data_IF_686471959534
#
_entry.id   IF_686471959534
#
_cell.length_a   1.000
_cell.length_b   1.000
_cell.length_c   1.000
_cell.angle_alpha   90.00
_cell.angle_beta   90.00
_cell.angle_gamma   90.00
#
_symmetry.space_group_name_H-M   'P 1'
#
loop_
_entity.id
_entity.type
_entity.pdbx_description
1 polymer ?
#
# COMPACT_ATOMS: atom_id res chain seq x y z
N UNK A 1 26.93 13.68 -2.14
CA UNK A 1 26.34 13.27 -0.44
C UNK A 1 25.69 12.25 0.09
N UNK A 2 25.72 10.76 -0.38
CA UNK A 2 24.86 10.10 0.28
C UNK A 2 24.95 10.02 1.44
N UNK A 3 23.24 10.59 1.91
CA UNK A 3 22.93 10.54 3.16
C UNK A 3 23.51 9.30 4.28
N UNK A 4 24.29 9.57 5.02
CA UNK A 4 24.55 8.51 6.05
C UNK A 4 23.29 7.94 6.22
N UNK A 5 23.46 6.38 6.03
CA UNK A 5 22.39 5.61 6.35
C UNK A 5 21.40 6.00 7.29
N UNK A 6 20.04 6.07 6.50
CA UNK A 6 19.04 6.44 7.72
C UNK A 6 18.29 5.06 8.39
N UNK A 7 19.53 5.19 9.85
CA UNK A 7 19.23 4.04 10.45
C UNK A 7 17.84 4.41 11.47
N UNK A 8 16.68 3.48 10.70
CA UNK A 8 15.17 3.73 11.74
C UNK A 8 15.95 2.88 12.66
N UNK A 9 15.12 3.58 13.57
CA UNK A 9 14.69 3.21 15.19
C UNK A 9 14.16 1.37 14.93
N UNK A 10 14.63 0.79 15.74
CA UNK A 10 14.35 -0.34 16.00
C UNK A 10 12.70 -0.44 17.07
N UNK A 11 12.16 0.67 16.61
CA UNK A 11 11.00 0.36 17.56
C UNK A 11 9.99 -0.82 16.90
N UNK A 12 9.16 -1.14 18.19
CA UNK A 12 8.40 -2.01 17.95
C UNK A 12 6.89 -1.05 17.18
N UNK A 13 6.67 -0.75 16.45
CA UNK A 13 5.79 -0.26 15.67
C UNK A 13 4.19 -1.18 15.94
N UNK A 14 3.91 -1.59 16.81
CA UNK A 14 2.65 -2.54 17.07
C UNK A 14 1.26 -2.27 16.74
N UNK A 15 1.15 -0.45 16.83
CA UNK A 15 0.09 0.09 16.46
C UNK A 15 -0.32 0.82 15.24
N UNK A 16 -1.29 1.16 14.91
CA UNK A 16 -1.46 1.93 13.86
C UNK A 16 -0.89 3.28 14.11
N UNK A 17 -1.38 4.12 15.50
CA UNK A 17 -0.78 5.13 15.74
C UNK A 17 0.48 5.25 16.12
N UNK A 18 1.41 4.18 16.33
CA UNK A 18 2.62 3.97 16.38
C UNK A 18 3.31 4.22 14.75
N UNK A 19 2.66 3.49 13.79
CA UNK A 19 3.09 4.05 12.35
C UNK A 19 2.88 5.06 12.12
N UNK A 20 1.76 5.65 12.12
CA UNK A 20 1.46 7.01 11.89
C UNK A 20 2.47 7.95 12.16
N UNK A 21 2.54 7.86 13.39
CA UNK A 21 3.59 8.34 14.63
C UNK A 21 5.02 8.37 13.56
N UNK A 22 5.26 7.42 13.74
CA UNK A 22 6.56 7.61 12.90
C UNK A 22 6.98 7.88 11.71
N UNK A 23 6.06 7.89 10.43
CA UNK A 23 5.57 8.13 8.95
C UNK A 23 5.63 9.72 9.22
N UNK A 24 4.78 10.41 9.95
CA UNK A 24 4.84 11.38 10.36
C UNK A 24 6.39 12.00 10.39
N UNK A 25 7.12 11.46 11.57
CA UNK A 25 8.52 11.97 12.10
C UNK A 25 9.19 11.77 10.91
N UNK A 26 9.16 10.61 10.52
CA UNK A 26 10.54 10.36 8.63
C UNK A 26 9.80 11.58 7.85
N UNK A 27 8.84 11.79 7.74
CA UNK A 27 8.40 12.97 6.93
C UNK A 27 9.10 14.33 7.31
N UNK A 28 8.38 14.55 7.98
CA UNK A 28 8.90 15.78 8.95
C UNK A 28 10.63 16.00 8.92
N UNK A 29 11.42 14.47 9.17
CA UNK A 29 13.05 14.96 10.00
C UNK A 29 13.83 14.67 8.60
N UNK A 30 13.45 13.83 7.50
CA UNK A 30 14.22 13.49 6.16
C UNK A 30 13.85 14.36 5.25
N UNK A 31 12.33 14.66 4.98
CA UNK A 31 11.46 15.39 3.99
C UNK A 31 11.58 14.16 2.94
N UNK A 32 11.00 13.11 3.31
CA UNK A 32 10.97 12.06 2.48
C UNK A 32 9.65 11.74 1.76
N UNK A 33 8.97 11.57 1.01
CA UNK A 33 7.59 10.69 0.58
C UNK A 33 6.76 9.78 1.54
N UNK A 34 5.79 9.50 1.51
CA UNK A 34 5.49 8.41 2.11
C UNK A 34 4.36 8.17 1.27
N UNK A 35 4.35 6.65 1.14
CA UNK A 35 3.57 5.61 0.56
C UNK A 35 2.49 4.77 1.40
N UNK A 36 1.20 4.34 1.10
CA UNK A 36 0.84 3.37 1.76
C UNK A 36 -0.16 2.24 0.86
N UNK A 37 0.13 1.21 1.36
CA UNK A 37 -0.45 0.34 0.92
C UNK A 37 -1.19 -0.79 2.00
N UNK A 38 -1.96 -1.74 1.51
CA UNK A 38 -3.28 -2.66 2.40
C UNK A 38 -3.35 -3.91 1.54
N UNK A 39 -3.18 -5.08 2.76
CA UNK A 39 -2.96 -6.06 1.42
C UNK A 39 -4.74 -6.28 2.46
N UNK A 40 -6.01 -6.90 1.53
CA UNK A 40 -6.85 -7.21 2.35
C UNK A 40 -6.96 -8.85 1.62
N UNK A 41 -7.39 -9.43 2.72
CA UNK A 41 -7.87 -10.90 2.92
C UNK A 41 -9.12 -11.72 2.63
N UNK A 42 -9.88 -12.80 2.82
CA UNK A 42 -10.83 -13.08 2.75
C UNK A 42 -10.95 -13.75 4.19
N UNK A 43 -11.68 -13.99 4.87
CA UNK A 43 -12.11 -14.80 5.95
C UNK A 43 -11.38 -15.52 6.76
N UNK A 44 -11.05 -16.54 5.61
CA UNK A 44 -10.29 -17.74 5.54
C UNK A 44 -8.92 -17.64 5.05
N UNK A 45 -8.45 -16.39 4.83
CA UNK A 45 -6.83 -16.28 4.18
C UNK A 45 -6.22 -16.97 3.28
N UNK A 46 -7.45 -17.37 2.13
CA UNK A 46 -7.30 -18.01 0.96
C UNK A 46 -6.99 -16.91 -0.60
N UNK A 47 -7.67 -15.97 -0.05
CA UNK A 47 -7.57 -14.80 -1.26
C UNK A 47 -6.82 -13.51 -0.69
N UNK A 48 -6.01 -13.20 -1.49
CA UNK A 48 -5.58 -11.54 -1.57
C UNK A 48 -6.06 -10.73 -2.48
N UNK A 49 -6.56 -9.60 -2.39
CA UNK A 49 -7.40 -8.40 -2.88
C UNK A 49 -5.57 -7.93 -3.64
N UNK A 50 -6.02 -8.24 -5.37
CA UNK A 50 -4.69 -7.00 -5.46
C UNK A 50 -5.31 -6.21 -6.55
N UNK A 51 -4.56 -5.01 -7.14
CA UNK A 51 -5.20 -3.94 -7.84
C UNK A 51 -4.36 -3.97 -9.60
N UNK A 52 -4.43 -4.12 -10.41
CA UNK A 52 -3.76 -4.04 -12.00
C UNK A 52 -3.91 -2.47 -11.95
N UNK A 53 -2.15 -2.28 -12.12
CA UNK A 53 -2.16 -0.63 -12.31
C UNK A 53 -2.36 -0.42 -13.98
N UNK A 54 -2.43 1.44 -14.39
CA UNK A 54 -2.57 1.29 -15.25
C UNK A 54 -1.45 1.44 -16.90
N UNK A 55 -1.70 1.84 -17.57
CA UNK A 55 -1.26 1.46 -18.50
C UNK A 55 0.31 2.53 -18.31
N UNK A 56 0.51 3.21 -17.43
CA UNK A 56 1.07 4.18 -16.99
C UNK A 56 2.65 3.36 -16.38
N UNK A 57 1.88 2.13 -15.84
CA UNK A 57 3.60 1.42 -15.43
C UNK A 57 3.38 0.02 -16.57
N UNK A 58 4.47 -0.69 -16.75
CA UNK A 58 4.95 -1.89 -17.51
C UNK A 58 5.37 -2.40 -16.68
N UNK A 59 5.53 -3.73 -16.54
CA UNK A 59 5.98 -5.06 -16.26
C UNK A 59 7.23 -5.14 -17.42
N UNK A 60 8.09 -5.52 -16.68
CA UNK A 60 9.23 -6.20 -17.60
C UNK A 60 9.29 -6.91 -18.63
N UNK A 61 8.48 -7.87 -18.33
CA UNK A 61 7.88 -8.79 -19.33
C UNK A 61 6.49 -8.24 -20.10
N UNK A 62 5.94 -7.69 -20.09
CA UNK A 62 4.91 -6.72 -20.94
C UNK A 62 3.74 -7.21 -19.77
N UNK A 63 2.70 -5.91 -19.99
CA UNK A 63 1.04 -6.15 -19.59
C UNK A 63 1.73 -5.16 -18.26
N UNK A 64 0.32 -5.32 -17.61
CA UNK A 64 -0.03 -4.20 -16.89
C UNK A 64 0.74 -5.13 -15.23
N UNK A 65 1.42 -4.61 -14.35
CA UNK A 65 2.00 -5.12 -13.25
C UNK A 65 0.89 -4.82 -12.00
N UNK A 66 0.66 -6.50 -11.14
CA UNK A 66 -0.43 -5.96 -10.25
C UNK A 66 0.70 -5.82 -8.51
N UNK A 67 -0.36 -4.86 -7.71
CA UNK A 67 0.42 -4.32 -6.72
C UNK A 67 -0.92 -4.51 -5.86
N UNK A 68 -0.52 -4.17 -4.64
CA UNK A 68 -1.59 -4.19 -3.16
C UNK A 68 -2.37 -3.00 -3.86
N UNK A 69 -3.50 -2.43 -3.44
CA UNK A 69 -4.41 -1.37 -3.13
C UNK A 69 -3.37 -0.01 -2.32
N UNK A 70 -3.20 0.79 -3.06
CA UNK A 70 -2.40 2.11 -2.25
C UNK A 70 -1.91 2.86 -3.08
N UNK A 71 -1.00 3.89 -2.48
CA UNK A 71 -1.01 4.98 -3.26
C UNK A 71 -0.04 6.00 -2.33
N UNK A 72 -0.07 7.46 -2.56
CA UNK A 72 1.17 8.16 -2.09
C UNK A 72 0.01 8.93 -1.42
N UNK A 73 0.83 9.05 0.34
CA UNK A 73 0.01 10.00 1.33
C UNK A 73 -0.51 11.13 1.04
N UNK A 74 -1.19 11.80 0.81
CA UNK A 74 -1.34 13.29 0.88
C UNK A 74 -0.62 14.15 1.71
N UNK A 75 -0.80 15.55 1.47
CA UNK A 75 -0.56 16.74 2.60
C UNK A 75 -1.27 16.79 3.40
N UNK A 76 -0.86 16.25 5.28
CA UNK A 76 -1.76 16.52 6.36
C UNK A 76 -2.40 15.48 6.29
N UNK A 77 -2.35 13.85 5.51
CA UNK A 77 -2.92 12.31 5.29
C UNK A 77 -1.91 11.77 6.47
N UNK A 78 -2.80 11.07 7.30
CA UNK A 78 -2.18 10.22 7.75
C UNK A 78 -1.89 8.94 6.74
N UNK A 79 -0.72 7.85 6.81
CA UNK A 79 -0.48 6.37 6.00
C UNK A 79 -2.09 5.73 6.29
N UNK A 80 -2.51 5.53 7.49
CA UNK A 80 -3.38 4.55 7.63
C UNK A 80 -5.04 5.20 7.19
N UNK A 81 -4.71 6.27 6.88
CA UNK A 81 -5.88 7.08 6.21
C UNK A 81 -5.93 6.69 4.30
N UNK A 82 -4.65 7.38 4.17
CA UNK A 82 -4.16 7.26 2.68
C UNK A 82 -4.55 5.59 1.80
N UNK A 83 -4.02 4.71 3.02
CA UNK A 83 -4.58 3.00 2.93
C UNK A 83 -5.90 2.70 2.38
N UNK A 84 -6.63 3.83 3.40
CA UNK A 84 -8.16 3.51 3.49
C UNK A 84 -9.03 4.05 2.13
N UNK A 85 -8.42 5.15 1.87
CA UNK A 85 -8.71 5.98 0.66
C UNK A 85 -8.54 5.62 -0.20
N UNK A 86 -7.26 5.07 -0.55
CA UNK A 86 -7.34 4.86 -2.00
C UNK A 86 -7.47 3.07 -2.14
N UNK A 87 -7.65 2.31 -0.97
CA UNK A 87 -8.78 0.63 -1.03
C UNK A 87 -10.11 1.38 -1.64
N UNK A 88 -10.40 1.77 -1.48
CA UNK A 88 -11.99 2.60 -1.43
C UNK A 88 -11.94 3.11 -3.12
N UNK A 89 -11.34 3.87 -3.87
CA UNK A 89 -11.20 4.83 -4.69
C UNK A 89 -10.64 3.73 -5.56
N UNK A 90 -9.86 2.75 -5.49
CA UNK A 90 -9.52 1.82 -6.61
C UNK A 90 -10.16 0.31 -6.52
N UNK A 91 -10.47 0.08 -5.64
CA UNK A 91 -11.65 -1.07 -5.72
C UNK A 91 -13.12 -1.43 -5.25
N UNK A 92 -13.42 -0.02 -4.49
CA UNK A 92 -14.88 0.07 -3.83
C UNK A 92 -14.92 -0.15 -2.64
N UNK A 93 -14.12 -0.78 -1.99
CA UNK A 93 -14.14 -1.84 -0.79
C UNK A 93 -14.27 -0.60 0.39
N UNK A 94 -14.93 -0.47 1.27
CA UNK A 94 -14.97 0.08 2.46
C UNK A 94 -14.28 -0.60 3.83
N UNK A 95 -13.22 -0.14 4.71
CA UNK A 95 -12.81 -0.69 5.63
C UNK A 95 -12.82 0.66 6.86
N UNK A 96 -13.19 0.80 8.50
CA UNK A 96 -12.34 1.48 9.08
C UNK A 96 -10.46 1.37 9.21
N UNK A 97 -10.21 2.44 9.46
CA UNK A 97 -8.96 2.87 9.82
C UNK A 97 -8.47 2.12 11.04
N UNK A 98 -9.61 1.61 11.97
CA UNK A 98 -9.56 0.93 13.00
C UNK A 98 -9.16 -0.85 12.76
N UNK A 99 -9.76 -1.14 11.50
CA UNK A 99 -10.01 -2.53 11.34
C UNK A 99 -8.34 -2.78 10.66
N UNK A 100 -7.60 -1.88 10.62
CA UNK A 100 -6.33 -2.04 9.61
C UNK A 100 -5.18 -2.85 10.85
N UNK A 101 -4.42 -3.85 10.35
CA UNK A 101 -2.90 -4.35 11.21
C UNK A 101 -2.42 -3.46 10.69
N UNK A 102 -1.16 -3.08 11.49
CA UNK A 102 0.01 -2.91 11.34
C UNK A 102 1.21 -3.89 11.19
N UNK A 103 1.59 -4.27 9.77
CA UNK A 103 2.22 -5.20 9.27
C UNK A 103 3.82 -4.53 9.25
N UNK A 104 4.17 -3.33 8.67
CA UNK A 104 5.85 -3.16 8.81
C UNK A 104 5.72 -1.79 7.91
N UNK A 105 6.73 -1.52 7.38
CA UNK A 105 7.67 -0.17 6.14
C UNK A 105 8.80 -1.31 5.52
N UNK A 106 8.71 -0.60 4.08
CA UNK A 106 9.96 -0.62 3.91
C UNK A 106 10.53 0.85 3.48
N UNK A 107 11.86 1.23 3.11
CA UNK A 107 12.63 2.35 3.25
C UNK A 107 13.16 2.07 1.39
N UNK A 108 12.86 3.44 0.63
CA UNK A 108 13.19 3.10 -0.72
C UNK A 108 13.75 4.56 -0.51
N UNK A 109 15.81 4.93 -0.40
CA UNK A 109 16.28 5.57 -0.21
C UNK A 109 16.63 5.50 -1.54
N UNK A 110 16.66 6.98 -2.41
CA UNK A 110 16.97 7.41 -3.83
C UNK A 110 15.56 7.00 -4.67
N UNK A 111 14.45 6.77 -4.48
CA UNK A 111 13.47 6.89 -5.03
C UNK A 111 13.29 7.99 -5.79
N UNK A 112 13.50 7.79 -7.05
CA UNK A 112 13.06 8.56 -8.64
C UNK A 112 11.87 8.28 -8.85
N UNK A 113 10.68 9.13 -8.51
CA UNK A 113 9.15 8.91 -8.87
C UNK A 113 9.23 9.79 -10.23
N UNK A 114 8.40 9.60 -11.44
CA UNK A 114 8.41 10.31 -12.44
C UNK A 114 7.97 12.00 -12.48
N UNK A 115 7.13 11.47 -11.11
CA UNK A 115 6.63 12.72 -10.65
C UNK A 115 7.42 14.15 -10.35
N UNK A 116 8.93 13.91 -9.73
CA UNK A 116 9.52 14.07 -8.71
C UNK A 116 10.89 13.38 -8.21
N UNK A 117 11.98 14.60 -8.30
CA UNK A 117 13.57 14.14 -8.07
C UNK A 117 13.36 14.18 -6.13
N UNK A 118 13.08 12.93 -5.52
CA UNK A 118 12.99 12.91 -4.24
C UNK A 118 14.39 12.06 -3.51
N UNK A 119 14.83 12.24 -2.24
CA UNK A 119 15.45 11.84 -1.06
C UNK A 119 14.88 10.71 -1.04
N UNK A 120 13.82 9.94 -0.64
CA UNK A 120 13.84 8.94 -0.62
C UNK A 120 11.69 8.75 -0.21
N UNK A 121 11.62 7.48 -0.52
CA UNK A 121 9.93 6.98 0.35
C UNK A 121 9.95 6.30 1.58
N UNK A 122 9.58 6.00 2.04
CA UNK A 122 8.78 5.30 3.44
C UNK A 122 7.33 4.87 2.56
N UNK A 123 7.78 3.43 2.37
CA UNK A 123 6.28 2.36 1.92
C UNK A 123 5.95 1.92 3.42
N UNK A 124 4.70 2.72 3.70
CA UNK A 124 3.67 1.35 4.91
C UNK A 124 3.31 0.70 4.73
N UNK A 125 3.14 -0.42 5.33
CA UNK A 125 2.12 -1.65 4.77
C UNK A 125 0.86 -2.25 6.14
N UNK A 126 0.12 -1.96 5.44
CA UNK A 126 -1.30 -2.55 6.68
C UNK A 126 -1.68 -3.32 6.01
N UNK A 127 -2.36 -4.83 6.87
CA UNK A 127 -3.24 -5.66 6.54
C UNK A 127 -4.64 -5.76 6.41
N UNK A 128 -5.55 -5.98 6.83
CA UNK A 128 -7.01 -5.76 6.57
C UNK A 128 -7.87 -6.88 6.31
N UNK A 129 -8.71 -7.38 6.84
CA UNK A 129 -10.08 -8.54 6.26
C UNK A 129 -11.25 -8.16 5.98
N UNK A 130 -11.63 -8.63 4.05
CA UNK A 130 -13.00 -8.39 4.00
C UNK A 130 -13.96 -8.63 4.88
N UNK A 131 -14.71 -7.67 5.21
CA UNK A 131 -16.20 -8.31 5.26
C UNK A 131 -16.98 -9.11 3.92
N UNK A 132 -16.99 -10.44 4.32
CA UNK A 132 -17.55 -11.78 3.35
C UNK A 132 -18.95 -11.10 3.35
N UNK A 133 -19.60 -10.03 3.63
CA UNK A 133 -20.89 -9.69 3.18
C UNK A 133 -20.90 -8.38 2.18
N UNK A 134 -19.71 -7.81 2.30
CA UNK A 134 -19.56 -6.92 1.55
C UNK A 134 -19.37 -6.78 -0.30
N UNK A 135 -20.02 -5.85 -1.07
CA UNK A 135 -20.69 -6.45 -2.13
C UNK A 135 -19.68 -6.47 -3.06
N UNK A 136 -18.65 -5.26 -2.85
CA UNK A 136 -17.32 -5.14 -3.90
C UNK A 136 -16.69 -6.43 -3.60
N UNK A 137 -16.45 -7.60 -3.06
CA UNK A 137 -15.61 -8.78 -2.57
C UNK A 137 -16.28 -9.66 -3.92
N UNK A 138 -17.35 -9.68 -4.54
CA UNK A 138 -18.42 -10.42 -5.13
C UNK A 138 -18.19 -9.99 -6.57
N UNK A 139 -17.93 -8.67 -6.85
CA UNK A 139 -18.34 -7.84 -7.96
C UNK A 139 -17.29 -7.85 -9.03
N UNK A 140 -15.69 -8.44 -8.76
CA UNK A 140 -14.64 -8.34 -9.54
C UNK A 140 -14.14 -9.81 -9.59
N UNK A 141 -14.57 -10.79 -9.07
CA UNK A 141 -13.88 -12.44 -9.14
C UNK A 141 -14.05 -12.59 -10.82
N UNK A 142 -14.74 -11.86 -11.58
CA UNK A 142 -14.95 -12.27 -13.26
C UNK A 142 -13.99 -11.59 -13.98
N UNK A 143 -12.64 -12.40 -13.98
CA UNK A 143 -11.39 -12.15 -15.21
C UNK A 143 -10.28 -13.49 -15.04
N UNK A 144 -10.40 -13.98 -13.46
CA UNK A 144 -9.64 -15.32 -13.69
C UNK A 144 -10.18 -16.60 -14.55
N UNK A 145 -11.40 -16.54 -15.23
CA UNK A 145 -11.25 -17.81 -16.15
C UNK A 145 -10.64 -17.71 -17.59
N UNK A 146 -10.27 -17.01 -17.96
CA UNK A 146 -9.12 -16.55 -19.48
C UNK A 146 -7.84 -16.84 -18.90
N UNK A 147 -7.22 -17.43 -17.87
CA UNK A 147 -5.29 -18.15 -18.68
C UNK A 147 -5.79 -19.05 -19.53
N UNK A 148 -5.38 -18.91 -20.86
CA UNK A 148 -4.97 -19.99 -21.74
C UNK A 148 -3.53 -21.11 -21.02
N UNK A 149 -3.98 -22.11 -20.74
CA UNK A 149 -3.32 -23.14 -20.74
C UNK A 149 -3.43 -24.52 -19.42
N UNK A 150 -4.00 -24.27 -18.86
CA UNK A 150 -4.51 -25.75 -17.93
C UNK A 150 -5.12 -26.62 -18.62
N UNK A 151 -3.76 -27.52 -18.91
CA UNK A 151 -4.29 -28.71 -19.56
C UNK A 151 -3.24 -29.63 -19.23
#
# INVERSE_FOLDING_TARGET
MKPETAVLPRRNLASIADMDAEAVRVRRELGWQLAAFVGVFDADLNWLLMAQLGDYCKATYGGNPWTLPGGAVEDGELPSGAAVRELREETGLEINVNDLLPVGFLLRPYFQSWRREQAGELLLLFAANADPDDPALHAKANSASELPGAQ
#
